data_IF_743214248209
#
_entry.id   IF_743214248209
#
_cell.length_a   1.000
_cell.length_b   1.000
_cell.length_c   1.000
_cell.angle_alpha   90.00
_cell.angle_beta   90.00
_cell.angle_gamma   90.00
#
_symmetry.space_group_name_H-M   'P 1'
#
loop_
_entity.id
_entity.type
_entity.pdbx_description
1 polymer ?
#
# COMPACT_ATOMS: atom_id res chain seq x y z
N UNK A 1 0.78 13.30 -6.33
CA UNK A 1 0.15 14.17 -7.17
C UNK A 1 0.10 14.36 -8.29
N UNK A 2 1.24 14.73 -9.20
CA UNK A 2 0.91 14.56 -10.70
C UNK A 2 1.22 13.36 -11.27
N UNK A 3 1.28 12.78 -11.34
CA UNK A 3 0.86 10.50 -11.75
C UNK A 3 0.41 10.28 -10.61
N UNK A 4 0.35 10.46 -9.65
CA UNK A 4 -0.52 9.02 -8.81
C UNK A 4 -0.85 10.17 -7.51
N UNK A 5 -2.41 10.18 -7.94
CA UNK A 5 -3.79 10.77 -6.93
C UNK A 5 -4.20 9.72 -6.35
N UNK A 6 -4.30 9.89 -5.32
CA UNK A 6 -5.02 8.87 -4.33
C UNK A 6 -6.22 9.68 -3.22
N UNK A 7 -7.29 9.39 -3.12
CA UNK A 7 -8.63 9.93 -2.12
C UNK A 7 -7.71 9.75 -1.13
N UNK A 8 -8.14 10.94 -0.26
CA UNK A 8 -7.50 11.19 1.12
C UNK A 8 -8.01 10.21 2.49
N UNK A 9 -8.81 9.76 1.78
CA UNK A 9 -9.54 9.06 2.65
C UNK A 9 -8.17 7.82 4.03
N UNK A 10 -7.28 7.51 2.93
CA UNK A 10 -6.71 6.85 4.19
C UNK A 10 -5.30 7.69 4.59
N UNK A 11 -5.42 8.85 4.36
CA UNK A 11 -4.46 9.47 4.66
C UNK A 11 -2.83 9.71 3.80
N UNK A 12 -2.45 9.23 2.69
CA UNK A 12 -1.08 8.56 2.03
C UNK A 12 -0.71 9.06 1.16
N UNK A 13 -1.24 10.59 0.89
CA UNK A 13 -0.57 11.36 -0.40
C UNK A 13 0.82 11.95 -0.14
N UNK A 14 0.69 12.61 1.28
CA UNK A 14 2.04 13.01 1.61
C UNK A 14 3.29 11.97 1.39
N UNK A 15 2.76 10.72 2.25
CA UNK A 15 3.57 9.46 2.32
C UNK A 15 3.77 9.17 1.24
N UNK A 16 3.20 8.80 0.11
CA UNK A 16 3.11 8.44 -1.20
C UNK A 16 4.19 9.95 -1.88
N UNK A 17 4.08 11.15 -1.78
CA UNK A 17 4.69 11.93 -2.41
C UNK A 17 6.14 12.29 -2.02
N UNK A 18 6.65 11.68 -0.37
CA UNK A 18 8.03 11.48 -0.14
C UNK A 18 8.53 10.03 -0.46
N UNK A 19 8.30 8.92 -0.87
CA UNK A 19 8.49 8.21 -1.29
C UNK A 19 8.54 8.11 -2.90
N UNK A 20 7.94 8.58 -3.42
CA UNK A 20 8.11 8.73 -5.08
C UNK A 20 9.31 9.50 -5.22
N UNK A 21 9.51 10.67 -4.48
CA UNK A 21 10.44 11.59 -4.29
C UNK A 21 12.02 10.69 -4.41
N UNK A 22 12.06 10.30 -3.38
CA UNK A 22 13.28 9.15 -2.95
C UNK A 22 13.75 7.81 -4.27
N UNK A 23 12.32 7.54 -4.68
CA UNK A 23 12.94 6.89 -5.68
C UNK A 23 13.18 7.41 -6.53
N UNK A 24 12.85 8.24 -7.25
CA UNK A 24 13.39 9.44 -8.55
C UNK A 24 14.91 9.82 -8.08
N UNK A 25 14.93 10.32 -7.10
CA UNK A 25 16.38 10.71 -6.43
C UNK A 25 17.24 9.39 -7.19
N UNK A 26 17.28 8.49 -6.08
CA UNK A 26 17.81 7.23 -6.74
C UNK A 26 17.81 7.30 -8.10
N UNK A 27 16.90 6.80 -8.76
CA UNK A 27 16.98 6.99 -10.17
C UNK A 27 17.58 7.28 -10.86
N UNK A 28 17.34 9.18 -10.71
CA UNK A 28 18.49 9.82 -11.75
C UNK A 28 20.17 10.19 -10.80
N UNK A 29 20.35 9.46 -10.11
CA UNK A 29 21.54 8.93 -8.90
C UNK A 29 22.24 7.97 -9.88
N UNK A 30 21.56 6.83 -10.20
CA UNK A 30 22.26 5.15 -11.18
C UNK A 30 22.31 5.62 -12.24
N UNK A 31 21.19 6.47 -13.03
CA UNK A 31 21.51 7.02 -14.12
C UNK A 31 22.61 7.39 -14.68
N UNK A 32 23.25 8.91 -13.61
CA UNK A 32 24.43 9.50 -14.04
C UNK A 32 24.11 10.74 -15.13
N UNK A 33 25.21 10.57 -16.12
CA UNK A 33 25.24 11.78 -17.30
C UNK A 33 24.46 11.11 -18.72
N UNK A 34 23.09 9.79 -18.18
CA UNK A 34 23.20 9.33 -19.45
C UNK A 34 21.57 10.21 -19.78
N UNK A 35 20.83 10.04 -21.42
CA UNK A 35 20.07 10.95 -21.23
C UNK A 35 19.05 10.52 -20.39
N UNK A 36 18.08 11.53 -20.02
CA UNK A 36 16.66 11.63 -19.79
C UNK A 36 15.58 11.01 -20.77
N UNK A 37 15.92 9.91 -21.86
CA UNK A 37 14.82 9.92 -22.23
C UNK A 37 13.56 8.90 -22.08
N UNK A 38 12.58 8.71 -23.11
CA UNK A 38 11.73 8.00 -23.03
C UNK A 38 11.74 6.56 -21.83
N UNK A 39 12.57 6.02 -22.44
CA UNK A 39 13.05 4.63 -21.71
C UNK A 39 13.40 5.03 -20.15
N UNK A 40 14.13 5.68 -19.72
CA UNK A 40 14.60 6.51 -18.66
C UNK A 40 13.36 6.73 -17.82
N UNK A 41 12.29 7.69 -18.30
CA UNK A 41 10.85 7.72 -17.98
C UNK A 41 10.01 7.03 -17.16
N UNK A 42 10.08 5.67 -18.39
CA UNK A 42 9.49 4.68 -17.81
C UNK A 42 9.36 3.93 -16.42
N UNK A 43 11.02 3.83 -16.77
CA UNK A 43 11.68 2.88 -15.70
C UNK A 43 12.00 3.74 -14.16
N UNK A 44 11.91 4.83 -14.50
CA UNK A 44 11.95 5.30 -13.46
C UNK A 44 10.31 5.74 -12.68
N UNK A 45 9.55 5.69 -12.97
CA UNK A 45 8.12 5.77 -12.88
C UNK A 45 7.52 4.08 -12.31
N UNK A 46 8.04 3.28 -13.25
CA UNK A 46 7.76 1.44 -12.73
C UNK A 46 8.62 1.27 -11.38
N UNK A 47 9.74 2.01 -11.47
CA UNK A 47 10.77 1.52 -9.40
C UNK A 47 9.89 2.22 -8.54
N UNK A 48 9.03 3.50 -8.82
CA UNK A 48 7.81 4.36 -7.82
C UNK A 48 6.69 3.77 -7.57
N UNK A 49 6.08 3.16 -9.29
CA UNK A 49 5.19 2.53 -9.23
C UNK A 49 4.89 1.32 -8.15
N UNK A 50 6.31 0.39 -8.00
CA UNK A 50 5.91 -0.96 -7.55
C UNK A 50 5.75 -0.77 -6.00
N UNK A 51 6.18 0.43 -5.35
CA UNK A 51 5.28 1.01 -4.17
C UNK A 51 4.15 1.86 -3.99
N UNK A 52 4.18 2.34 -4.66
CA UNK A 52 2.60 2.84 -5.11
C UNK A 52 0.96 2.29 -5.03
N UNK A 53 1.65 1.45 -6.53
CA UNK A 53 0.29 0.84 -6.44
C UNK A 53 -0.47 0.17 -5.14
N UNK A 54 0.27 -0.14 -4.01
CA UNK A 54 -0.36 -0.78 -2.79
C UNK A 54 -1.02 -0.09 -2.37
N UNK A 55 -0.70 0.93 -2.06
CA UNK A 55 -1.43 2.35 -1.71
C UNK A 55 -3.02 2.71 -2.18
N UNK A 56 -2.49 2.59 -3.78
CA UNK A 56 -3.35 2.82 -4.54
C UNK A 56 -4.64 1.95 -4.40
N UNK A 57 -4.43 0.69 -4.83
CA UNK A 57 -5.19 -0.56 -4.47
C UNK A 57 -5.98 -0.48 -3.02
N UNK A 58 -5.18 -0.04 -2.35
CA UNK A 58 -6.02 -0.37 -1.09
C UNK A 58 -6.83 1.23 -0.96
N UNK A 59 -6.37 2.64 -0.63
CA UNK A 59 -6.85 3.46 -0.94
C UNK A 59 -8.65 3.02 -1.70
N UNK A 60 -8.59 2.50 -3.10
CA UNK A 60 -9.59 2.18 -3.43
C UNK A 60 -10.57 1.47 -3.07
N UNK A 61 -10.16 0.46 -2.78
CA UNK A 61 -11.13 -0.53 -1.88
C UNK A 61 -11.72 -0.08 -0.82
N UNK A 62 -10.99 0.82 0.21
CA UNK A 62 -11.84 1.97 1.27
C UNK A 62 -12.92 2.66 0.71
N UNK A 63 -12.66 3.29 -0.39
CA UNK A 63 -14.30 4.11 -1.25
C UNK A 63 -15.66 3.60 -1.39
N UNK A 64 -15.26 1.88 -1.19
CA UNK A 64 -16.36 0.81 -1.53
C UNK A 64 -16.95 0.60 0.17
N UNK A 65 -18.21 0.28 0.21
CA UNK A 65 -18.67 -0.56 1.17
C UNK A 65 -17.69 -1.79 1.45
N UNK A 66 -16.95 -1.77 3.24
CA UNK A 66 -16.59 -2.85 3.38
C UNK A 66 -17.11 -4.46 2.97
N UNK A 67 -16.29 -5.29 2.43
CA UNK A 67 -16.78 -6.61 2.54
C UNK A 67 -16.97 -7.11 3.82
N UNK A 68 -17.47 -8.32 3.50
CA UNK A 68 -17.48 -9.15 4.91
C UNK A 68 -16.10 -9.69 5.55
N UNK A 69 -15.29 -9.78 4.59
CA UNK A 69 -13.95 -10.26 5.60
C UNK A 69 -13.04 -9.17 6.04
N UNK A 70 -13.50 -8.35 5.64
CA UNK A 70 -12.83 -6.89 6.23
C UNK A 70 -13.68 -6.44 7.60
N UNK A 71 -15.19 -6.52 7.38
CA UNK A 71 -15.44 -6.15 8.71
C UNK A 71 -15.39 -7.31 9.77
N UNK A 72 -15.12 -8.46 9.56
CA UNK A 72 -14.33 -9.56 10.50
C UNK A 72 -13.61 -9.51 11.06
N UNK A 73 -12.50 -8.65 9.77
CA UNK A 73 -11.08 -8.70 10.85
C UNK A 73 -10.99 -7.24 11.80
N UNK A 74 -12.33 -6.39 11.29
CA UNK A 74 -11.99 -5.43 12.24
C UNK A 74 -13.01 -5.75 13.39
N UNK A 75 -13.81 -6.30 13.35
CA UNK A 75 -14.29 -7.01 14.60
C UNK A 75 -13.40 -7.66 15.24
N UNK A 76 -12.49 -8.70 15.47
CA UNK A 76 -11.65 -9.52 15.58
C UNK A 76 -10.75 -8.56 16.15
N UNK A 77 -10.16 -7.49 15.59
CA UNK A 77 -9.18 -6.66 15.95
C UNK A 77 -9.63 -6.22 17.62
N UNK A 78 -11.07 -6.51 18.31
CA UNK A 78 -11.58 -5.66 19.28
C UNK A 78 -10.89 -6.98 20.46
N UNK A 79 -10.43 -8.06 20.02
CA UNK A 79 -10.23 -9.20 20.92
C UNK A 79 -8.96 -9.65 20.79
N UNK A 80 -8.57 -9.45 19.71
CA UNK A 80 -7.24 -9.53 19.04
C UNK A 80 -6.37 -8.38 19.12
N UNK A 81 -5.43 -7.85 20.00
CA UNK A 81 -4.52 -6.82 19.61
C UNK A 81 -3.54 -6.62 18.44
N UNK A 82 -3.24 -7.89 17.99
CA UNK A 82 -2.31 -8.70 16.96
C UNK A 82 -2.86 -8.13 15.84
N UNK A 83 -3.89 -8.22 15.55
CA UNK A 83 -4.46 -7.89 14.11
C UNK A 83 -5.29 -6.31 14.25
N UNK A 84 -5.14 -5.28 15.56
CA UNK A 84 -5.32 -3.81 15.46
C UNK A 84 -3.27 -3.44 15.06
N UNK A 85 -2.53 -4.21 15.69
CA UNK A 85 -1.16 -3.62 15.49
C UNK A 85 -0.89 -3.31 14.21
N UNK A 86 -1.18 -4.91 13.45
CA UNK A 86 -0.99 -5.67 12.11
C UNK A 86 -1.41 -4.26 10.92
N UNK A 87 -2.92 -4.02 11.46
CA UNK A 87 -3.45 -3.22 11.08
C UNK A 87 -2.97 -1.82 10.82
N UNK A 88 -2.65 -1.18 11.57
CA UNK A 88 -2.18 0.76 12.27
C UNK A 88 -0.89 0.38 11.43
N UNK A 89 -0.24 -0.77 12.02
CA UNK A 89 1.10 -0.53 10.96
C UNK A 89 1.44 -0.87 9.41
N UNK A 90 0.11 -1.63 8.79
CA UNK A 90 -0.16 -1.35 7.26
C UNK A 90 -0.18 0.26 7.00
N UNK A 91 0.04 1.20 7.69
CA UNK A 91 -0.36 2.58 7.18
C UNK A 91 0.96 2.44 6.68
N UNK A 92 2.22 2.22 7.61
CA UNK A 92 3.37 3.01 6.90
C UNK A 92 3.66 1.76 5.63
N UNK A 93 3.56 0.61 6.00
CA UNK A 93 4.13 0.02 4.90
C UNK A 93 2.44 -1.22 4.44
N UNK A 94 1.98 -0.60 3.39
CA UNK A 94 0.36 -1.04 2.78
C UNK A 94 0.78 -2.17 1.97
N UNK A 95 1.80 -2.73 1.83
CA UNK A 95 2.19 -4.21 0.89
C UNK A 95 1.46 -5.18 1.62
N UNK A 96 1.93 -4.72 3.29
CA UNK A 96 1.19 -6.27 4.41
C UNK A 96 -0.14 -6.78 4.12
N UNK A 97 -1.14 -5.47 4.12
CA UNK A 97 -2.72 -5.28 3.83
C UNK A 97 -2.78 -6.37 2.22
N UNK A 98 -1.64 -6.93 1.63
CA UNK A 98 -2.19 -7.64 0.15
C UNK A 98 -1.86 -9.25 0.83
N UNK A 99 -1.31 -9.59 1.88
CA UNK A 99 -1.25 -11.05 2.42
C UNK A 99 -1.89 -11.15 3.61
N UNK A 100 -3.20 -10.37 3.77
CA UNK A 100 -3.78 -11.11 4.88
C UNK A 100 -5.36 -10.11 5.15
N UNK A 101 -5.76 -8.56 4.16
CA UNK A 101 -6.33 -8.03 4.54
C UNK A 101 -7.69 -8.14 3.21
N UNK A 102 -6.77 -8.01 2.04
CA UNK A 102 -7.46 -7.28 0.82
C UNK A 102 -7.93 -8.70 0.31
N UNK A 103 -7.58 -9.69 0.66
CA UNK A 103 -8.73 -11.31 0.15
C UNK A 103 -8.86 -11.69 1.01
N UNK A 104 -10.28 -12.48 0.54
CA UNK A 104 -11.10 -13.10 1.35
C UNK A 104 -10.38 -14.16 2.05
N UNK A 105 -10.00 -15.19 1.17
CA UNK A 105 -9.09 -16.21 1.40
C UNK A 105 -7.43 -16.43 2.37
N UNK A 106 -7.11 -14.63 2.09
CA UNK A 106 -5.89 -14.25 3.30
C UNK A 106 -6.35 -14.29 4.41
N UNK A 107 -7.99 -13.19 4.27
CA UNK A 107 -7.83 -12.95 6.15
C UNK A 107 -8.95 -14.03 6.48
N UNK A 108 -9.14 -15.04 6.21
CA UNK A 108 -9.70 -16.22 6.73
C UNK A 108 -8.90 -17.00 7.08
N UNK A 109 -7.81 -16.99 6.85
CA UNK A 109 -6.63 -18.21 6.93
C UNK A 109 -5.45 -17.60 8.04
N UNK A 110 -5.22 -15.76 7.80
CA UNK A 110 -4.83 -15.13 9.30
C UNK A 110 -6.12 -15.10 10.27
N UNK A 111 -7.00 -15.04 9.88
CA UNK A 111 -8.07 -14.90 11.29
C UNK A 111 -7.91 -16.30 12.23
N UNK A 112 -7.71 -17.65 11.67
CA UNK A 112 -7.99 -18.89 11.76
C UNK A 112 -6.56 -18.88 12.46
N UNK A 113 -5.55 -18.31 12.27
CA UNK A 113 -4.26 -18.58 12.43
C UNK A 113 -4.01 -17.55 13.63
N UNK A 114 -4.93 -16.66 14.00
CA UNK A 114 -4.95 -15.64 15.31
C UNK A 114 -5.60 -16.12 16.65
N UNK A 115 -6.54 -17.21 16.16
CA UNK A 115 -7.48 -17.82 16.96
C UNK A 115 -7.14 -19.04 17.26
N UNK A 116 -6.14 -19.76 16.86
CA UNK A 116 -5.50 -21.10 17.49
C UNK A 116 -4.51 -20.72 18.93
#
# INVERSE_FOLDING_TARGET
DAVVLNDPVTGQGSNNASKAAASYLASIRDHGDAPFDRAFMERAFERSWDEAQYVTGWTNALLSPPPQHVLELLLAANEHQQIADRFVNGFNDPRDYFDWFMEPDKARRYLAAVAA
#
